data_IF_091302970956
#
_entry.id   IF_091302970956
#
_cell.length_a   1.000
_cell.length_b   1.000
_cell.length_c   1.000
_cell.angle_alpha   90.00
_cell.angle_beta   90.00
_cell.angle_gamma   90.00
#
_symmetry.space_group_name_H-M   'P 1'
#
loop_
_entity.id
_entity.type
_entity.pdbx_description
1 polymer ?
#
# COMPACT_ATOMS: atom_id res chain seq x y z
N UNK A 1 8.29 8.69 5.22
CA UNK A 1 9.95 8.47 4.39
C UNK A 1 10.03 6.75 4.34
N UNK A 2 10.44 6.31 5.51
CA UNK A 2 10.78 4.61 5.48
C UNK A 2 9.48 3.76 5.53
N UNK A 3 8.22 4.17 6.18
CA UNK A 3 6.88 3.53 5.88
C UNK A 3 7.02 3.34 4.70
N UNK A 4 6.65 4.16 3.28
CA UNK A 4 6.96 4.09 2.04
C UNK A 4 7.78 2.96 1.19
N UNK A 5 9.29 3.31 2.01
CA UNK A 5 10.67 1.86 1.61
C UNK A 5 9.95 0.76 2.15
N UNK A 6 9.76 0.31 3.08
CA UNK A 6 8.71 -0.77 3.20
C UNK A 6 8.12 -1.11 2.86
N UNK A 7 7.21 -0.89 2.50
CA UNK A 7 6.04 -1.18 1.11
C UNK A 7 6.29 -1.35 -0.31
N UNK A 8 7.48 -0.44 -0.77
CA UNK A 8 8.10 -1.00 -2.21
C UNK A 8 8.93 -1.98 -2.09
N UNK A 9 9.65 -2.52 -0.89
CA UNK A 9 10.28 -4.01 -0.74
C UNK A 9 9.49 -4.58 -0.55
N UNK A 10 7.93 -4.81 0.15
CA UNK A 10 7.40 -5.57 0.01
C UNK A 10 6.79 -6.02 -1.96
N UNK A 11 6.13 -4.65 -2.19
CA UNK A 11 5.60 -4.73 -3.35
C UNK A 11 6.36 -5.48 -4.48
N UNK A 12 7.84 -5.51 -4.45
CA UNK A 12 8.63 -6.06 -5.13
C UNK A 12 9.39 -7.25 -4.76
N UNK A 13 8.92 -7.53 -3.78
CA UNK A 13 9.20 -9.05 -3.47
C UNK A 13 7.59 -9.88 -3.93
N UNK A 14 6.72 -9.39 -3.90
CA UNK A 14 5.10 -9.70 -4.51
C UNK A 14 5.02 -9.69 -5.66
N UNK A 15 5.94 -8.99 -6.69
CA UNK A 15 5.91 -9.11 -8.36
C UNK A 15 6.66 -10.14 -8.72
N UNK A 16 7.58 -10.84 -7.92
CA UNK A 16 8.29 -12.40 -8.19
C UNK A 16 7.64 -13.69 -8.70
N UNK A 17 7.50 -13.90 -9.50
CA UNK A 17 6.44 -15.42 -9.94
C UNK A 17 6.53 -16.29 -8.55
N UNK A 18 5.62 -16.60 -8.10
CA UNK A 18 5.41 -17.85 -7.43
C UNK A 18 5.79 -19.04 -7.77
N UNK A 19 6.41 -20.39 -7.99
CA UNK A 19 6.10 -21.30 -7.73
C UNK A 19 5.03 -22.52 -7.68
N UNK A 20 3.90 -22.17 -7.88
CA UNK A 20 3.03 -23.12 -7.69
C UNK A 20 2.49 -23.97 -8.54
N UNK A 21 3.28 -25.25 -7.84
CA UNK A 21 3.23 -26.82 -8.41
C UNK A 21 4.24 -26.64 -9.93
N UNK A 22 4.02 -27.08 -11.03
CA UNK A 22 3.82 -26.92 -12.53
C UNK A 22 3.85 -25.09 -12.89
N UNK A 23 3.33 -24.46 -12.24
CA UNK A 23 2.84 -23.34 -12.70
C UNK A 23 3.91 -21.91 -12.08
N UNK A 24 4.35 -20.80 -12.85
CA UNK A 24 4.64 -19.85 -12.41
C UNK A 24 3.67 -18.62 -12.56
N UNK A 25 2.96 -18.38 -10.95
CA UNK A 25 2.39 -17.22 -11.01
C UNK A 25 2.75 -16.36 -10.84
N UNK A 26 2.57 -15.29 -11.34
CA UNK A 26 3.19 -13.66 -11.23
C UNK A 26 1.79 -12.53 -10.82
N UNK A 27 2.04 -12.05 -9.55
CA UNK A 27 1.05 -11.24 -8.95
C UNK A 27 1.33 -9.62 -8.76
N UNK A 28 0.55 -9.28 -8.97
CA UNK A 28 0.87 -7.30 -8.47
C UNK A 28 0.09 -6.93 -7.50
N UNK A 29 1.15 -6.27 -6.02
CA UNK A 29 0.28 -5.66 -5.16
C UNK A 29 -0.44 -4.20 -5.19
N UNK A 30 -0.88 -3.74 -5.10
CA UNK A 30 -1.31 -2.57 -4.50
C UNK A 30 -1.68 -2.36 -2.93
N UNK A 31 -0.85 -1.22 -2.71
CA UNK A 31 -0.34 -0.73 -1.16
C UNK A 31 -0.93 0.67 -0.58
N UNK A 32 -1.45 0.79 0.17
CA UNK A 32 -1.78 1.79 1.02
C UNK A 32 -0.95 2.11 1.95
N UNK A 33 -0.52 3.51 2.81
CA UNK A 33 0.40 3.82 3.63
C UNK A 33 -0.17 4.88 3.88
N UNK A 34 -0.41 4.74 5.40
CA UNK A 34 -0.70 5.75 6.57
C UNK A 34 0.35 5.67 7.09
N UNK A 35 0.66 6.65 8.21
CA UNK A 35 1.71 6.90 9.00
C UNK A 35 1.03 7.93 10.54
N UNK A 36 0.77 7.51 11.75
CA UNK A 36 0.35 8.06 12.60
C UNK A 36 1.67 9.23 13.49
N UNK A 37 1.36 10.43 13.50
CA UNK A 37 -0.04 11.36 13.69
C UNK A 37 -0.38 12.15 12.10
N UNK A 38 0.65 11.46 11.46
CA UNK A 38 0.17 12.97 10.13
C UNK A 38 -1.08 12.30 8.87
N UNK A 39 -1.61 11.03 9.35
CA UNK A 39 -2.76 10.84 8.67
C UNK A 39 -4.24 10.66 9.47
N UNK A 40 -3.54 10.52 10.54
CA UNK A 40 -4.73 10.31 11.63
C UNK A 40 -4.01 9.41 13.04
N UNK A 41 -4.99 10.23 14.42
CA UNK A 41 -4.63 10.01 15.40
C UNK A 41 -5.76 8.84 15.87
N UNK A 42 -6.40 7.90 15.73
CA UNK A 42 -6.57 7.09 15.86
C UNK A 42 -6.61 5.39 15.03
N UNK A 43 -6.32 4.31 15.36
CA UNK A 43 -6.51 3.35 14.56
C UNK A 43 -7.32 2.95 13.42
N UNK A 44 -8.24 3.30 13.99
CA UNK A 44 -9.23 2.71 13.31
C UNK A 44 -9.43 4.03 11.58
N UNK A 45 -9.14 4.95 12.12
CA UNK A 45 -9.03 6.18 10.85
C UNK A 45 -7.71 6.37 10.43
N UNK A 46 -6.59 5.54 10.67
CA UNK A 46 -5.30 5.26 9.79
C UNK A 46 -5.80 4.01 8.60
N UNK A 47 -6.41 3.02 9.50
CA UNK A 47 -6.59 1.69 8.48
C UNK A 47 -7.29 2.57 7.35
N UNK A 48 -8.86 3.45 7.47
CA UNK A 48 -9.45 3.64 6.87
C UNK A 48 -8.79 4.61 5.54
N UNK A 49 -7.73 5.44 6.23
CA UNK A 49 -6.85 6.36 5.39
C UNK A 49 -5.71 5.08 4.64
N UNK A 50 -5.27 4.42 4.76
CA UNK A 50 -4.72 3.49 4.09
C UNK A 50 -5.26 2.84 3.05
N UNK A 51 -6.51 2.31 3.40
CA UNK A 51 -7.34 1.86 2.75
C UNK A 51 -7.10 2.33 0.94
N UNK A 52 -8.40 3.83 1.49
CA UNK A 52 -8.71 4.71 0.31
C UNK A 52 -7.22 4.80 -0.53
N UNK A 53 -5.83 5.05 -0.29
CA UNK A 53 -4.48 4.71 -0.43
C UNK A 53 -4.35 4.38 -1.42
N UNK A 54 -4.43 2.54 -0.76
CA UNK A 54 -4.51 1.82 -1.99
C UNK A 54 -5.69 1.44 -2.74
N UNK A 55 -6.44 1.51 -2.36
CA UNK A 55 -7.42 2.14 -3.62
C UNK A 55 -7.20 2.93 -4.88
N UNK A 56 -6.42 3.72 -4.37
CA UNK A 56 -6.09 4.83 -5.49
C UNK A 56 -4.73 4.24 -5.91
N UNK A 57 -3.80 3.75 -4.87
CA UNK A 57 -3.14 2.78 -6.31
C UNK A 57 -3.66 2.16 -6.98
N UNK A 58 -4.73 1.12 -7.11
CA UNK A 58 -5.51 0.39 -7.71
C UNK A 58 -5.79 1.10 -8.86
N UNK A 59 -6.73 2.41 -8.57
CA UNK A 59 -7.11 2.72 -10.06
C UNK A 59 -5.93 3.93 -10.40
N UNK A 60 -5.22 3.91 -10.23
CA UNK A 60 -3.87 4.54 -11.09
C UNK A 60 -3.04 3.44 -11.73
N UNK A 61 -3.46 2.16 -12.17
CA UNK A 61 -3.10 1.67 -12.76
C UNK A 61 -2.62 -0.14 -12.10
N UNK A 62 -2.55 0.40 -10.87
CA UNK A 62 -2.06 -1.11 -9.70
C UNK A 62 -0.68 -0.78 -9.92
N UNK A 63 -0.29 -2.06 -9.06
CA UNK A 63 1.63 -2.78 -8.70
C UNK A 63 1.98 -1.29 -8.12
N UNK A 64 1.51 -0.63 -7.53
CA UNK A 64 2.26 0.40 -6.49
C UNK A 64 1.97 0.49 -5.04
N UNK A 65 2.68 1.69 -4.64
CA UNK A 65 2.65 2.16 -3.57
C UNK A 65 1.98 3.51 -3.60
N UNK A 66 1.08 3.75 -2.45
CA UNK A 66 0.40 4.83 -2.38
C UNK A 66 0.38 5.46 -0.89
N UNK A 67 0.64 6.93 -0.66
CA UNK A 67 0.57 7.51 0.24
C UNK A 67 -0.74 8.23 0.80
N UNK A 68 -1.39 7.68 1.95
CA UNK A 68 -2.44 8.87 2.26
C UNK A 68 -1.98 10.32 2.13
N UNK A 69 -3.35 10.83 2.14
CA UNK A 69 -2.54 12.47 2.13
C UNK A 69 -2.97 12.62 3.55
N UNK A 70 -2.56 13.63 3.90
CA UNK A 70 -2.89 14.61 5.76
C UNK A 70 -4.32 15.05 5.78
N UNK A 71 -5.40 14.29 6.59
CA UNK A 71 -6.63 15.00 6.44
C UNK A 71 -6.14 16.22 6.97
N UNK A 72 -6.22 17.63 6.69
CA UNK A 72 -6.09 18.60 7.09
C UNK A 72 -7.22 18.95 8.43
N UNK A 73 -6.49 18.55 9.77
CA UNK A 73 -7.57 18.61 10.57
C UNK A 73 -7.96 20.09 10.73
N UNK A 74 -9.50 20.44 10.88
CA UNK A 74 -9.98 22.06 10.89
C UNK A 74 -9.82 22.14 12.03
#
# INVERSE_FOLDING_TARGET
>A
AHALLVAEKIRAGLQRPFALDAQNVSTMASIGVATYPEHADAGHALLRVADQAMYRAKKLGGNRCWMALAELAE
#
